data_IF_893979177821
#
_entry.id   IF_893979177821
#
_cell.length_a   1.000
_cell.length_b   1.000
_cell.length_c   1.000
_cell.angle_alpha   90.00
_cell.angle_beta   90.00
_cell.angle_gamma   90.00
#
_symmetry.space_group_name_H-M   'P 1'
#
loop_
_entity.id
_entity.type
_entity.pdbx_description
1 polymer ?
#
# COMPACT_ATOMS: atom_id res chain seq x y z
N UNK A 1 -6.21 22.47 33.12
CA UNK A 1 -6.29 20.71 32.86
C UNK A 1 -5.14 19.72 32.45
N UNK A 2 -5.00 18.88 32.87
CA UNK A 2 -4.00 18.07 32.19
C UNK A 2 -4.38 17.29 30.32
N UNK A 3 -3.71 17.67 29.45
CA UNK A 3 -3.54 16.62 28.06
C UNK A 3 -3.49 15.45 28.01
N UNK A 4 -4.61 15.02 28.13
CA UNK A 4 -4.79 13.51 27.67
C UNK A 4 -3.35 13.11 27.14
N UNK A 5 -2.89 12.05 27.21
CA UNK A 5 -1.59 11.38 26.23
C UNK A 5 -2.31 11.10 24.64
N UNK A 6 -1.66 11.73 23.20
CA UNK A 6 -2.42 11.62 22.75
C UNK A 6 -2.62 9.63 22.51
N UNK A 7 -3.64 9.16 22.07
CA UNK A 7 -3.90 7.79 22.21
C UNK A 7 -3.14 7.16 20.60
N UNK A 8 -1.91 6.23 21.48
CA UNK A 8 -1.19 5.32 20.52
C UNK A 8 -2.00 4.30 20.05
N UNK A 9 -2.54 4.74 18.52
CA UNK A 9 -3.11 3.87 18.04
C UNK A 9 -2.20 2.09 17.62
N UNK A 10 -3.07 0.91 17.99
CA UNK A 10 -2.61 -0.26 17.57
C UNK A 10 -2.03 -0.14 15.96
N UNK A 11 -0.73 -0.90 15.95
CA UNK A 11 0.02 -0.86 14.46
C UNK A 11 -0.86 -0.94 13.56
N UNK A 12 -1.03 -0.56 12.57
CA UNK A 12 -1.96 -0.83 11.30
C UNK A 12 -3.46 -0.75 11.61
N UNK A 13 -3.62 0.59 12.51
CA UNK A 13 -4.45 0.54 12.71
C UNK A 13 -5.21 2.30 12.98
N UNK A 14 -6.26 2.87 12.20
CA UNK A 14 -6.46 4.69 11.92
C UNK A 14 -7.64 4.86 12.35
N UNK A 15 -7.99 6.30 12.48
CA UNK A 15 -9.10 6.45 13.34
C UNK A 15 -9.77 7.14 12.13
N UNK A 16 -11.03 7.04 11.47
CA UNK A 16 -12.26 7.27 10.62
C UNK A 16 -13.51 7.76 11.13
N UNK A 17 -13.67 8.72 11.29
CA UNK A 17 -15.22 9.20 11.47
C UNK A 17 -15.23 9.13 13.20
N UNK A 18 -14.88 8.72 13.27
CA UNK A 18 -14.97 8.53 14.91
C UNK A 18 -14.91 7.17 15.33
N UNK A 19 -14.41 6.17 14.68
CA UNK A 19 -14.48 4.65 14.56
C UNK A 19 -12.44 4.64 14.99
N UNK A 20 -12.56 3.33 15.05
CA UNK A 20 -11.42 3.08 14.71
C UNK A 20 -10.81 1.91 13.57
N UNK A 21 -10.49 1.83 12.64
CA UNK A 21 -10.74 0.68 11.63
C UNK A 21 -9.26 0.12 11.11
N UNK A 22 -9.19 -1.01 11.29
CA UNK A 22 -8.18 -2.06 11.38
C UNK A 22 -7.73 -1.96 9.50
N UNK A 23 -6.46 -2.07 9.09
CA UNK A 23 -5.74 -1.64 8.18
C UNK A 23 -4.76 -2.84 7.94
N UNK A 24 -4.59 -3.80 8.80
CA UNK A 24 -3.98 -5.19 9.25
C UNK A 24 -3.70 -6.10 8.13
N UNK A 25 -2.47 -7.08 7.99
CA UNK A 25 -2.76 -7.46 7.09
C UNK A 25 -3.58 -8.88 6.79
N UNK A 26 -4.75 -9.50 8.13
CA UNK A 26 -5.22 -10.28 8.00
C UNK A 26 -6.41 -9.82 8.04
N UNK A 27 -6.96 -8.32 8.17
CA UNK A 27 -8.09 -7.91 7.94
C UNK A 27 -8.18 -7.80 5.98
N UNK A 28 -6.96 -7.42 5.54
CA UNK A 28 -6.91 -7.00 4.20
C UNK A 28 -7.02 -8.31 3.48
N UNK A 29 -6.27 -9.49 4.09
CA UNK A 29 -5.85 -10.35 3.09
C UNK A 29 -7.65 -10.85 3.13
N UNK A 30 -8.14 -11.05 4.40
CA UNK A 30 -9.76 -11.60 4.31
C UNK A 30 -10.51 -10.91 3.15
N UNK A 31 -10.75 -9.60 3.11
CA UNK A 31 -11.52 -8.56 1.93
C UNK A 31 -11.19 -9.26 0.70
N UNK A 32 -9.66 -9.56 0.50
CA UNK A 32 -9.27 -10.04 -1.01
C UNK A 32 -9.15 -11.30 -1.48
N UNK A 33 -9.41 -12.27 -0.27
CA UNK A 33 -9.28 -13.77 -0.31
C UNK A 33 -7.72 -14.20 -0.50
N UNK A 34 -6.91 -13.46 -0.09
CA UNK A 34 -5.53 -13.50 -0.32
C UNK A 34 -4.81 -14.39 0.67
N UNK A 35 -5.26 -14.93 1.94
CA UNK A 35 -4.60 -15.43 3.01
C UNK A 35 -3.60 -16.12 2.31
N UNK A 36 -2.23 -16.44 2.90
CA UNK A 36 -1.51 -17.22 2.39
C UNK A 36 -2.14 -18.56 3.18
N UNK A 37 -1.57 -19.77 2.66
CA UNK A 37 -1.93 -21.08 3.62
C UNK A 37 -1.23 -21.07 4.53
N UNK A 38 -1.70 -22.14 5.65
CA UNK A 38 -1.11 -22.44 6.94
C UNK A 38 0.50 -22.77 6.63
N UNK A 39 1.36 -23.43 5.49
CA UNK A 39 2.50 -23.83 5.13
C UNK A 39 3.36 -23.32 4.15
N UNK A 40 3.00 -22.01 4.13
CA UNK A 40 3.06 -21.10 2.89
C UNK A 40 3.84 -20.25 3.53
N UNK A 41 5.17 -20.13 3.23
CA UNK A 41 5.83 -19.07 4.06
C UNK A 41 5.70 -17.79 2.75
N UNK A 42 5.29 -16.40 3.04
CA UNK A 42 6.05 -15.70 2.30
C UNK A 42 7.53 -15.11 2.29
N UNK A 43 7.74 -15.63 0.89
CA UNK A 43 8.88 -15.26 0.24
C UNK A 43 9.65 -13.86 0.12
N UNK A 44 8.76 -12.85 0.85
CA UNK A 44 9.37 -11.51 1.14
C UNK A 44 8.81 -11.25 2.63
N UNK A 45 10.03 -10.84 3.70
CA UNK A 45 9.74 -10.01 4.41
C UNK A 45 9.80 -8.42 4.09
N UNK A 46 8.40 -7.69 4.19
CA UNK A 46 8.44 -6.41 3.93
C UNK A 46 9.55 -5.72 4.62
N UNK A 47 10.61 -5.03 4.74
CA UNK A 47 11.27 -4.03 5.09
C UNK A 47 11.82 -4.14 6.46
N UNK A 48 12.91 -4.89 6.55
CA UNK A 48 14.46 -4.69 7.05
C UNK A 48 15.28 -5.02 6.87
N UNK A 49 16.09 -4.08 6.44
CA UNK A 49 18.06 -3.62 6.35
C UNK A 49 18.38 -4.80 4.95
N UNK A 50 18.04 -6.14 4.18
CA UNK A 50 18.53 -6.60 3.28
C UNK A 50 17.67 -6.71 1.84
N UNK A 51 17.28 -5.81 1.36
CA UNK A 51 16.24 -5.75 0.02
C UNK A 51 17.09 -6.50 -0.94
N UNK A 52 16.47 -7.39 -1.81
CA UNK A 52 16.75 -7.70 -3.09
C UNK A 52 17.77 -7.29 -3.35
N UNK A 53 18.99 -7.43 -4.00
CA UNK A 53 20.52 -6.73 -4.09
C UNK A 53 19.94 -6.08 -5.33
N UNK A 54 20.32 -4.67 -5.58
CA UNK A 54 19.71 -3.77 -7.02
C UNK A 54 20.16 -4.71 -7.96
N UNK A 55 21.47 -4.89 -7.81
CA UNK A 55 21.58 -5.93 -9.04
C UNK A 55 20.42 -7.17 -9.86
N UNK A 56 20.36 -8.05 -9.04
CA UNK A 56 18.87 -8.86 -9.39
C UNK A 56 17.69 -7.98 -10.23
N UNK A 57 17.31 -7.65 -9.08
CA UNK A 57 16.02 -6.51 -9.37
C UNK A 57 15.99 -5.95 -11.14
N UNK A 58 17.19 -5.47 -11.32
CA UNK A 58 17.95 -4.75 -12.51
C UNK A 58 17.59 -5.69 -13.71
N UNK A 59 18.29 -6.86 -13.18
CA UNK A 59 18.57 -7.95 -14.41
C UNK A 59 16.81 -8.88 -14.70
N UNK A 60 16.25 -8.93 -13.62
CA UNK A 60 14.85 -9.30 -13.83
C UNK A 60 13.84 -8.46 -14.48
N UNK A 61 14.00 -6.63 -13.94
CA UNK A 61 12.77 -5.89 -14.58
C UNK A 61 13.48 -4.94 -15.85
N UNK A 62 14.58 -5.23 -16.16
CA UNK A 62 15.36 -4.22 -17.20
C UNK A 62 15.95 -4.75 -18.29
N UNK A 63 16.03 -3.93 -19.32
CA UNK A 63 16.78 -4.46 -20.78
C UNK A 63 18.22 -4.22 -20.13
N UNK A 64 18.74 -5.03 -21.06
CA UNK A 64 20.21 -5.53 -20.51
C UNK A 64 21.29 -4.17 -20.44
N UNK A 65 21.87 -3.83 -19.71
CA UNK A 65 22.49 -2.68 -19.43
C UNK A 65 22.09 -1.27 -19.09
N UNK A 66 20.82 -1.06 -18.87
CA UNK A 66 20.12 -0.06 -18.22
C UNK A 66 19.63 -0.33 -16.79
N UNK A 67 20.12 0.84 -16.13
CA UNK A 67 20.50 0.53 -14.38
C UNK A 67 19.58 1.82 -13.73
N UNK A 68 19.45 1.60 -12.25
CA UNK A 68 18.79 2.91 -11.40
C UNK A 68 18.97 4.10 -11.90
N UNK A 69 18.44 4.96 -12.35
CA UNK A 69 18.87 6.05 -12.23
C UNK A 69 18.39 6.64 -10.53
N UNK A 70 18.89 7.41 -9.96
CA UNK A 70 18.57 8.07 -8.40
C UNK A 70 17.37 7.57 -7.91
N UNK A 71 17.59 6.22 -7.28
CA UNK A 71 16.78 5.34 -7.13
C UNK A 71 15.31 4.55 -7.53
N UNK A 72 15.35 5.37 -8.69
CA UNK A 72 13.78 5.05 -9.47
C UNK A 72 14.27 4.08 -10.94
N UNK A 73 13.56 2.94 -11.38
CA UNK A 73 13.56 2.64 -12.50
C UNK A 73 12.72 3.06 -13.80
N UNK A 74 13.20 3.76 -14.63
CA UNK A 74 12.71 4.74 -15.64
C UNK A 74 11.99 3.31 -16.67
N UNK A 75 10.11 3.51 -16.66
CA UNK A 75 9.35 2.84 -17.80
C UNK A 75 10.21 2.00 -18.95
N UNK A 76 10.81 3.14 -19.13
CA UNK A 76 11.19 3.07 -20.70
C UNK A 76 12.69 2.03 -20.98
N UNK A 77 13.05 1.71 -19.65
CA UNK A 77 14.29 0.39 -19.82
C UNK A 77 13.40 -0.81 -19.35
N UNK A 78 12.39 -0.84 -19.03
CA UNK A 78 11.60 -2.45 -18.30
C UNK A 78 11.60 -3.06 -19.78
N UNK A 79 11.84 -4.58 -19.38
CA UNK A 79 11.46 -5.18 -20.64
C UNK A 79 9.48 -5.35 -20.75
N UNK A 80 9.66 -5.74 -22.34
CA UNK A 80 8.22 -5.95 -21.98
C UNK A 80 7.39 -6.59 -21.22
N UNK A 81 7.65 -8.43 -20.79
CA UNK A 81 7.25 -8.78 -19.78
C UNK A 81 6.84 -8.00 -18.55
N UNK A 82 8.03 -7.16 -18.12
CA UNK A 82 7.89 -6.66 -16.80
C UNK A 82 6.84 -4.91 -16.85
N UNK A 83 7.27 -4.87 -18.17
CA UNK A 83 5.89 -3.18 -17.93
C UNK A 83 4.57 -3.97 -18.33
N UNK A 84 4.30 -5.06 -18.99
CA UNK A 84 3.11 -5.67 -18.94
C UNK A 84 2.21 -5.96 -17.51
N UNK A 85 3.17 -6.68 -16.64
CA UNK A 85 2.70 -7.02 -15.60
C UNK A 85 2.52 -5.71 -14.46
N UNK A 86 3.51 -4.53 -14.91
CA UNK A 86 3.37 -3.31 -14.29
C UNK A 86 1.88 -2.48 -14.76
N UNK A 87 1.51 -2.76 -15.56
CA UNK A 87 0.28 -2.45 -15.58
C UNK A 87 -0.98 -3.01 -14.96
N UNK A 88 -0.98 -3.80 -14.55
CA UNK A 88 -1.89 -4.95 -13.90
C UNK A 88 -1.27 -4.58 -12.19
N UNK A 89 -0.10 -4.38 -11.66
CA UNK A 89 0.39 -3.59 -10.34
C UNK A 89 -0.29 -2.66 -10.56
N UNK A 90 -0.12 -1.62 -10.98
CA UNK A 90 -0.24 0.04 -11.01
C UNK A 90 -2.20 -0.17 -11.02
N UNK A 91 -2.79 -1.16 -11.45
CA UNK A 91 -4.56 -1.27 -11.43
C UNK A 91 -4.73 -1.59 -10.20
N UNK A 92 -4.18 -2.89 -9.50
CA UNK A 92 -4.57 -3.57 -8.23
C UNK A 92 -4.21 -3.88 -7.32
N UNK A 93 -2.61 -3.61 -7.38
CA UNK A 93 -1.71 -3.96 -6.07
C UNK A 93 -1.26 -2.51 -5.51
N UNK A 94 -0.94 -1.67 -6.56
CA UNK A 94 -0.26 -0.79 -6.02
C UNK A 94 -0.48 0.35 -6.83
N UNK A 95 -1.72 1.20 -6.17
CA UNK A 95 -2.48 2.12 -7.16
C UNK A 95 -1.54 3.72 -7.26
N UNK A 96 -1.07 3.89 -8.28
CA UNK A 96 -0.87 5.29 -8.50
C UNK A 96 -0.99 6.05 -9.37
N UNK A 97 -0.77 7.53 -9.28
CA UNK A 97 -1.19 8.62 -9.77
C UNK A 97 -0.05 9.28 -11.35
N UNK A 98 1.22 8.98 -11.19
CA UNK A 98 1.74 8.57 -12.53
C UNK A 98 2.66 7.53 -12.22
N UNK A 99 2.75 6.90 -13.78
CA UNK A 99 3.31 5.93 -14.18
C UNK A 99 4.78 6.31 -14.63
N UNK A 100 5.05 7.34 -14.49
CA UNK A 100 6.65 7.69 -15.15
C UNK A 100 7.75 6.81 -14.91
N UNK A 101 7.69 6.66 -12.81
CA UNK A 101 8.28 5.72 -12.32
C UNK A 101 8.19 4.45 -11.66
N UNK A 102 8.93 3.82 -11.48
CA UNK A 102 9.06 2.64 -11.22
C UNK A 102 9.95 3.24 -9.26
N UNK A 103 8.95 3.11 -8.56
CA UNK A 103 9.19 2.90 -7.04
C UNK A 103 9.60 1.47 -6.36
N UNK A 104 10.24 1.44 -5.56
CA UNK A 104 11.46 0.49 -5.32
C UNK A 104 10.02 -0.36 -4.58
N UNK A 105 8.94 -0.42 -3.94
CA UNK A 105 7.87 -0.99 -3.36
C UNK A 105 7.28 -1.72 -4.88
N UNK A 106 7.19 -0.65 -6.08
CA UNK A 106 6.36 -1.41 -7.39
C UNK A 106 7.23 -2.05 -7.87
N UNK A 107 8.72 -1.70 -7.99
CA UNK A 107 10.01 -2.80 -8.60
C UNK A 107 9.95 -4.27 -8.09
N UNK A 108 9.58 -4.49 -6.31
CA UNK A 108 9.89 -5.45 -5.70
C UNK A 108 8.55 -6.21 -6.03
N UNK A 109 7.44 -5.54 -6.06
CA UNK A 109 6.07 -6.42 -6.66
C UNK A 109 6.60 -6.87 -8.17
N UNK A 110 6.82 -6.63 -8.76
CA UNK A 110 7.22 -6.77 -10.33
C UNK A 110 8.27 -7.92 -10.13
N UNK A 111 9.42 -7.76 -9.65
CA UNK A 111 10.12 -8.45 -9.28
C UNK A 111 10.19 -9.72 -8.83
N UNK A 112 8.64 -9.96 -7.91
CA UNK A 112 7.88 -11.36 -7.24
C UNK A 112 7.28 -11.73 -8.16
N UNK A 113 6.84 -11.15 -8.81
CA UNK A 113 5.91 -11.68 -10.08
C UNK A 113 6.47 -12.39 -11.01
N UNK A 114 7.85 -11.75 -11.67
CA UNK A 114 8.63 -12.32 -13.02
C UNK A 114 9.27 -13.82 -12.27
N UNK A 115 9.60 -13.82 -11.04
CA UNK A 115 11.08 -14.98 -10.55
C UNK A 115 9.63 -15.56 -9.74
N UNK A 116 8.25 -15.85 -9.93
CA UNK A 116 7.61 -16.72 -9.19
C UNK A 116 7.45 -16.93 -7.83
N UNK A 117 7.66 -15.84 -6.96
CA UNK A 117 7.94 -16.01 -5.57
C UNK A 117 6.34 -15.82 -5.17
N UNK A 118 6.35 -16.60 -4.00
CA UNK A 118 5.03 -16.26 -2.73
C UNK A 118 5.32 -14.78 -2.26
N UNK A 119 4.37 -14.05 -2.25
CA UNK A 119 4.35 -12.99 -1.09
C UNK A 119 2.68 -12.56 -0.85
N UNK A 120 2.65 -11.82 0.25
CA UNK A 120 1.76 -11.81 1.75
C UNK A 120 1.52 -10.23 0.52
N UNK A 121 0.31 -10.24 0.08
CA UNK A 121 -0.48 -9.08 -0.70
C UNK A 121 -0.96 -8.34 0.42
N UNK A 122 -1.88 -8.50 1.59
CA UNK A 122 -2.13 -8.03 3.12
C UNK A 122 -1.54 -7.41 3.09
N UNK A 123 -0.26 -8.10 3.96
CA UNK A 123 1.19 -7.26 4.39
C UNK A 123 1.35 -5.76 3.54
N UNK A 124 1.38 -6.35 2.51
CA UNK A 124 2.20 -4.92 1.25
C UNK A 124 1.20 -4.02 1.33
N UNK A 125 0.13 -4.29 1.33
CA UNK A 125 -1.00 -2.78 1.01
C UNK A 125 -1.10 -2.52 2.68
N UNK A 126 -0.96 -3.39 3.65
CA UNK A 126 -1.05 -2.95 5.17
C UNK A 126 -0.11 -1.77 5.29
N UNK A 127 1.15 -2.02 4.93
CA UNK A 127 2.68 -1.32 4.85
C UNK A 127 2.51 -0.01 4.02
N UNK A 128 2.03 0.01 2.92
CA UNK A 128 1.74 1.07 2.17
C UNK A 128 0.59 2.02 2.92
N UNK A 129 -0.61 1.79 2.93
CA UNK A 129 -1.50 2.11 3.82
C UNK A 129 -0.87 3.03 5.08
N UNK A 130 -0.13 2.50 5.69
CA UNK A 130 0.46 2.56 6.63
C UNK A 130 1.60 4.11 6.74
N UNK A 131 2.04 4.06 5.58
CA UNK A 131 3.44 4.69 5.03
C UNK A 131 2.63 5.56 4.78
N UNK A 132 1.38 6.13 4.14
CA UNK A 132 0.38 7.13 3.95
C UNK A 132 -0.20 8.39 4.74
N UNK A 133 -0.39 7.02 6.22
CA UNK A 133 -0.80 7.31 7.21
C UNK A 133 0.13 8.02 8.39
N UNK A 134 1.40 7.73 8.25
CA UNK A 134 2.12 8.19 8.71
C UNK A 134 3.13 9.18 7.47
N UNK A 135 2.84 9.77 6.41
CA UNK A 135 3.66 10.54 5.92
C UNK A 135 2.96 11.88 6.49
N UNK A 136 4.63 13.45 6.77
CA UNK A 136 4.35 14.42 7.15
C UNK A 136 3.71 14.92 6.44
N UNK A 137 3.08 14.60 5.27
CA UNK A 137 2.58 15.77 3.91
C UNK A 137 0.97 14.82 3.22
N UNK A 138 0.90 15.45 2.29
CA UNK A 138 -0.10 15.04 1.08
C UNK A 138 0.25 13.57 0.56
N UNK A 139 0.43 12.54 1.77
CA UNK A 139 0.48 11.17 0.54
C UNK A 139 -0.95 11.29 -0.23
N UNK A 140 -0.68 10.36 -1.62
CA UNK A 140 -1.67 9.71 -2.29
C UNK A 140 -2.61 8.76 -1.44
N UNK A 141 -3.95 8.96 -1.39
CA UNK A 141 -3.98 7.19 -0.35
C UNK A 141 -4.36 5.81 -1.76
N UNK A 142 -3.35 5.30 -1.97
CA UNK A 142 -4.16 4.32 -2.61
C UNK A 142 -4.91 3.01 -2.03
N UNK A 143 -5.46 2.70 -2.83
CA UNK A 143 -7.04 1.36 -2.67
C UNK A 143 -8.34 2.08 -1.69
N UNK A 144 -8.56 3.07 -2.63
CA UNK A 144 -9.70 4.30 -2.21
C UNK A 144 -11.15 3.13 -1.61
N UNK A 145 -11.35 2.20 -2.82
CA UNK A 145 -12.50 1.02 -2.10
C UNK A 145 -12.53 0.39 -1.16
N UNK A 146 -11.24 -0.49 -0.96
CA UNK A 146 -10.60 -1.04 -0.18
C UNK A 146 -10.82 0.00 1.42
N UNK A 147 -10.15 1.01 1.22
CA UNK A 147 -10.17 1.68 2.66
C UNK A 147 -11.94 2.11 2.77
N UNK A 148 -12.54 2.66 1.35
CA UNK A 148 -14.04 2.74 2.30
C UNK A 148 -14.93 1.27 2.73
N UNK A 149 -14.66 0.35 1.89
CA UNK A 149 -15.15 -1.02 2.48
C UNK A 149 -15.05 -0.95 4.12
N UNK A 150 -13.77 -1.33 4.39
CA UNK A 150 -13.31 -1.69 5.76
C UNK A 150 -13.62 -0.42 6.56
N UNK A 151 -14.06 0.67 6.17
CA UNK A 151 -14.65 1.86 6.95
C UNK A 151 -15.57 1.79 7.28
N UNK A 152 -16.44 1.10 6.43
CA UNK A 152 -17.80 1.14 6.73
C UNK A 152 -18.06 -0.69 7.27
N UNK A 153 -17.30 -1.27 7.21
CA UNK A 153 -17.37 -2.74 7.90
C UNK A 153 -17.01 -2.16 9.71
N UNK A 154 -16.56 -1.04 10.02
CA UNK A 154 -15.75 -0.66 11.34
C UNK A 154 -17.57 0.32 11.72
N UNK A 155 -18.14 0.16 10.99
CA UNK A 155 -19.18 1.28 11.30
C UNK A 155 -18.98 2.65 11.02
N UNK A 156 -17.87 3.18 10.09
CA UNK A 156 -18.32 4.63 9.77
C UNK A 156 -19.22 4.77 8.96
N UNK A 157 -19.95 5.99 9.04
CA UNK A 157 -20.49 6.53 8.39
C UNK A 157 -20.39 7.00 6.78
N UNK A 158 -20.06 6.17 5.78
CA UNK A 158 -19.85 6.53 4.49
C UNK A 158 -20.51 7.33 3.68
N UNK A 159 -22.01 7.92 3.69
CA UNK A 159 -23.11 8.33 3.17
C UNK A 159 -22.70 9.65 3.24
N UNK A 160 -22.86 10.15 4.62
CA UNK A 160 -22.19 11.51 4.84
C UNK A 160 -20.74 11.87 4.06
N UNK A 161 -20.29 13.31 3.22
CA UNK A 161 -19.69 13.67 3.15
C UNK A 161 -18.46 14.49 4.72
N UNK A 162 -17.37 14.14 4.72
CA UNK A 162 -16.69 14.90 5.77
C UNK A 162 -16.82 16.79 6.03
N UNK A 163 -17.30 17.03 4.63
CA UNK A 163 -17.24 18.57 5.12
C UNK A 163 -19.21 18.81 5.64
N UNK A 164 -19.79 17.84 4.91
CA UNK A 164 -21.16 18.40 5.86
C UNK A 164 -21.36 18.22 7.18
N UNK A 165 -20.73 17.42 7.57
CA UNK A 165 -21.38 17.14 9.20
C UNK A 165 -20.71 18.36 10.02
N UNK A 166 -18.81 18.94 9.14
CA UNK A 166 -18.45 20.05 10.23
C UNK A 166 -19.40 21.07 10.04
N UNK A 167 -19.83 21.19 8.81
CA UNK A 167 -21.01 22.47 9.05
C UNK A 167 -22.21 22.25 9.59
N UNK A 168 -22.67 20.91 10.08
CA UNK A 168 -23.63 21.04 11.12
C UNK A 168 -23.56 20.71 12.54
N UNK A 169 -22.23 20.51 12.96
CA UNK A 169 -21.51 20.47 14.24
C UNK A 169 -21.65 22.58 14.67
N UNK A 170 -21.21 23.29 13.79
CA UNK A 170 -21.35 24.39 13.95
C UNK A 170 -22.40 25.30 13.77
N UNK A 171 -23.76 24.71 13.57
CA UNK A 171 -25.21 25.60 13.61
C UNK A 171 -25.87 25.12 14.97
N UNK A 172 -25.10 24.39 15.89
CA UNK A 172 -26.13 24.21 17.21
C UNK A 172 -24.82 25.15 18.27
N UNK A 173 -24.64 26.14 17.96
CA UNK A 173 -23.46 26.85 19.50
C UNK A 173 -24.39 28.15 19.37
#
# INVERSE_FOLDING_TARGET
MPRLPPQQLPPFSAMCGGKMVPFDANTINEFLGTQLGDDVECQFSVLDDESVAPRELIQALCLAGEGFHRGTIQRGSLHPLAHFWSAFVHANISPCSHVSDLTEGRATILYIILTGRVMDVGQFIANEIHRCVNAAGKAALGHPSLITHLCSLAGVDISVPPLEKATQDLDFS
#
